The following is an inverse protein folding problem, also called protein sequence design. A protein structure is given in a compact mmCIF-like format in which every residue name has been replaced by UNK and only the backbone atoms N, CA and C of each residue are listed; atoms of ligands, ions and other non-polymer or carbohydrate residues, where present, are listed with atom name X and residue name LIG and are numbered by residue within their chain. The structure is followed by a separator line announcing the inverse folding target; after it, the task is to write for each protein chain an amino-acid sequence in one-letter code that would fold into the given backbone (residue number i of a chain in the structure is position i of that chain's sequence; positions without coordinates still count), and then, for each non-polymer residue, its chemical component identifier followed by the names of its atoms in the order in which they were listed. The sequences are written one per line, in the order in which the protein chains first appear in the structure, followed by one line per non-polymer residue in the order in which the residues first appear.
data_IF_505054938102
#
_entry.id   IF_505054938102
#
_cell.length_a   1.000
_cell.length_b   1.000
_cell.length_c   1.000
_cell.angle_alpha   90.00
_cell.angle_beta   90.00
_cell.angle_gamma   90.00
#
_symmetry.space_group_name_H-M   'P 1'
#
loop_
_entity.id
_entity.type
_entity.pdbx_description
1 polymer ?
#
# COMPACT_ATOMS: atom_id res chain seq x y z
N UNK A 1 -34.00 -15.17 -30.36
CA UNK A 1 -33.47 -15.50 -29.35
C UNK A 1 -34.54 -14.97 -28.30
N UNK A 2 -35.00 -15.71 -27.04
CA UNK A 2 -36.09 -15.51 -26.63
C UNK A 2 -35.81 -14.12 -25.80
N UNK A 3 -36.71 -13.42 -25.75
CA UNK A 3 -36.41 -12.43 -24.89
C UNK A 3 -36.01 -12.41 -23.25
N UNK A 4 -36.88 -13.37 -23.28
CA UNK A 4 -36.09 -14.08 -21.35
C UNK A 4 -34.61 -14.30 -21.81
N UNK A 5 -34.42 -14.56 -22.43
CA UNK A 5 -32.64 -15.61 -22.61
C UNK A 5 -31.69 -13.41 -22.75
N UNK A 6 -32.15 -12.66 -23.37
CA UNK A 6 -31.78 -11.55 -23.90
C UNK A 6 -31.63 -10.79 -22.36
N UNK A 7 -33.09 -11.24 -21.62
CA UNK A 7 -32.50 -10.41 -20.02
C UNK A 7 -32.23 -11.16 -18.95
N UNK A 8 -31.95 -12.07 -18.93
CA UNK A 8 -30.92 -12.82 -18.67
C UNK A 8 -29.40 -12.57 -18.80
N UNK A 9 -29.02 -12.24 -19.73
CA UNK A 9 -27.82 -12.06 -20.39
C UNK A 9 -27.61 -10.71 -19.84
N UNK A 10 -28.57 -9.86 -19.88
CA UNK A 10 -28.35 -8.57 -19.26
C UNK A 10 -28.32 -8.38 -17.50
N UNK A 11 -29.26 -8.81 -17.17
CA UNK A 11 -28.71 -9.29 -15.80
C UNK A 11 -27.49 -9.41 -15.22
N UNK A 12 -26.85 -10.36 -16.03
CA UNK A 12 -25.73 -11.15 -15.58
C UNK A 12 -24.85 -10.48 -16.10
N UNK A 13 -24.86 -9.81 -16.73
CA UNK A 13 -23.61 -8.46 -17.49
C UNK A 13 -23.75 -7.41 -16.13
N UNK A 14 -24.73 -7.27 -15.80
CA UNK A 14 -24.54 -5.99 -14.48
C UNK A 14 -24.13 -6.50 -13.47
N UNK A 15 -24.89 -7.49 -12.64
CA UNK A 15 -23.56 -8.25 -11.78
C UNK A 15 -22.56 -8.55 -11.92
N UNK A 16 -21.88 -8.87 -12.95
CA UNK A 16 -20.91 -9.56 -13.24
C UNK A 16 -19.68 -7.95 -13.24
N UNK A 17 -19.82 -6.65 -14.10
CA UNK A 17 -19.34 -5.59 -13.92
C UNK A 17 -19.22 -5.10 -12.13
N UNK A 18 -20.33 -5.42 -11.61
CA UNK A 18 -20.34 -4.86 -10.29
C UNK A 18 -19.72 -5.35 -9.16
N UNK A 19 -19.16 -6.92 -9.65
CA UNK A 19 -18.11 -7.66 -9.09
C UNK A 19 -16.66 -7.58 -9.29
N UNK A 20 -16.82 -7.38 -10.46
CA UNK A 20 -15.29 -6.90 -11.07
C UNK A 20 -14.72 -5.53 -10.60
N UNK A 21 -15.57 -4.23 -10.73
CA UNK A 21 -15.81 -3.16 -10.24
C UNK A 21 -14.72 -3.39 -8.71
N UNK A 22 -15.99 -4.24 -8.01
CA UNK A 22 -15.91 -4.20 -6.26
C UNK A 22 -14.23 -4.90 -6.34
N UNK A 23 -13.70 -5.90 -6.84
CA UNK A 23 -12.58 -6.41 -6.80
C UNK A 23 -11.25 -5.65 -7.44
N UNK A 24 -11.44 -4.18 -8.56
CA UNK A 24 -10.39 -3.40 -8.61
C UNK A 24 -10.48 -2.47 -7.34
N UNK A 25 -11.37 -1.48 -6.96
CA UNK A 25 -11.65 -1.44 -5.88
C UNK A 25 -10.67 -1.83 -4.91
N UNK A 26 -10.92 -3.09 -4.02
CA UNK A 26 -10.20 -3.18 -3.29
C UNK A 26 -8.73 -3.45 -3.48
N UNK A 27 -8.29 -4.31 -4.43
CA UNK A 27 -6.53 -4.23 -4.84
C UNK A 27 -6.01 -2.68 -5.08
N UNK A 28 -7.00 -1.37 -5.49
CA UNK A 28 -6.40 -0.22 -5.35
C UNK A 28 -6.03 0.23 -3.80
N UNK A 29 -7.03 -0.26 -3.22
CA UNK A 29 -7.49 0.05 -1.65
C UNK A 29 -6.15 -0.62 -0.83
N UNK A 30 -5.49 -1.59 -1.33
CA UNK A 30 -4.62 -2.60 -0.86
C UNK A 30 -3.13 -1.59 -1.20
N UNK A 31 -3.16 -1.35 -2.40
CA UNK A 31 -1.54 -0.73 -3.26
C UNK A 31 -1.65 0.43 -2.67
N UNK A 32 -2.76 1.51 -2.41
CA UNK A 32 -2.26 2.74 -1.89
C UNK A 32 -2.06 2.81 -0.07
N UNK A 33 -2.91 1.73 0.54
CA UNK A 33 -2.34 0.99 1.66
C UNK A 33 -0.73 1.31 1.56
N UNK A 34 -0.19 0.51 1.47
CA UNK A 34 0.97 0.04 1.14
C UNK A 34 1.83 1.08 0.72
N UNK A 35 1.63 1.42 -0.41
CA UNK A 35 2.12 2.67 -0.82
C UNK A 35 2.22 3.83 0.20
N UNK A 36 1.79 4.23 0.98
CA UNK A 36 1.31 4.99 2.17
C UNK A 36 2.60 4.38 3.19
N UNK A 37 2.68 3.30 3.21
CA UNK A 37 3.34 2.83 4.55
C UNK A 37 4.79 2.81 3.78
N UNK A 38 5.21 2.19 2.80
CA UNK A 38 6.12 2.37 2.29
C UNK A 38 7.02 3.72 2.13
N UNK A 39 6.06 4.62 2.11
CA UNK A 39 6.56 6.48 2.02
C UNK A 39 7.09 6.53 3.17
N UNK A 40 6.28 6.17 4.16
CA UNK A 40 6.35 6.95 5.34
C UNK A 40 7.75 6.21 6.43
N UNK A 41 7.81 4.96 5.81
CA UNK A 41 9.33 4.18 6.22
C UNK A 41 10.56 4.57 5.67
N UNK A 42 10.36 5.56 3.71
CA UNK A 42 11.22 6.31 3.95
C UNK A 42 11.38 7.25 4.65
N UNK A 43 10.84 8.11 4.95
CA UNK A 43 10.73 9.36 5.21
C UNK A 43 11.52 9.05 6.78
N UNK A 44 10.79 8.34 7.65
CA UNK A 44 11.64 8.27 8.42
C UNK A 44 12.92 6.98 8.93
N UNK A 45 13.67 6.70 8.07
CA UNK A 45 14.56 6.04 7.52
C UNK A 45 15.83 7.17 7.21
N UNK A 46 15.19 8.29 6.40
CA UNK A 46 16.07 9.27 5.83
C UNK A 46 16.13 9.99 7.14
N UNK A 47 15.10 10.27 7.88
CA UNK A 47 14.93 11.13 9.39
C UNK A 47 15.94 10.53 10.54
N UNK A 48 16.21 9.44 10.44
CA UNK A 48 17.49 8.49 10.89
C UNK A 48 18.55 8.81 10.18
N UNK A 49 18.62 9.06 9.21
CA UNK A 49 19.91 9.21 8.77
C UNK A 49 20.53 10.92 8.64
N UNK A 50 19.80 11.60 9.60
CA UNK A 50 19.90 13.22 9.51
C UNK A 50 19.59 14.58 8.42
N UNK A 51 19.21 13.64 7.35
CA UNK A 51 18.51 14.40 6.33
C UNK A 51 17.34 15.71 6.37
N UNK A 52 17.38 16.77 6.39
CA UNK A 52 16.75 18.19 6.35
C UNK A 52 15.07 17.42 5.95
N UNK A 53 14.05 17.63 6.86
CA UNK A 53 12.19 17.78 6.59
C UNK A 53 12.11 18.06 5.16
N UNK A 54 12.90 19.23 4.55
CA UNK A 54 12.60 19.61 2.89
C UNK A 54 13.16 18.43 2.39
N UNK A 55 14.34 18.53 2.36
CA UNK A 55 15.35 17.38 1.51
C UNK A 55 14.68 15.92 1.52
N UNK A 56 14.03 15.46 2.19
CA UNK A 56 13.65 13.97 2.63
C UNK A 56 12.78 13.79 1.67
N UNK A 57 12.58 12.32 0.96
CA UNK A 57 11.86 11.86 -0.17
C UNK A 57 10.82 10.86 0.62
N UNK A 58 9.54 10.58 0.45
CA UNK A 58 8.76 9.82 0.87
C UNK A 58 7.40 10.81 1.47
N UNK A 59 6.57 9.94 2.40
CA UNK A 59 5.67 11.12 3.05
C UNK A 59 5.79 10.82 4.55
N UNK A 60 5.89 12.37 5.05
CA UNK A 60 5.27 12.25 6.42
C UNK A 60 4.19 11.29 7.16
N UNK A 61 4.39 10.80 8.26
CA UNK A 61 3.30 10.27 8.99
C UNK A 61 1.96 11.58 9.56
N UNK A 62 1.73 12.49 8.64
CA UNK A 62 1.25 13.22 9.05
C UNK A 62 -0.13 12.95 10.13
N UNK A 63 -0.66 11.90 10.12
CA UNK A 63 -1.61 11.39 10.57
C UNK A 63 -1.09 10.80 11.97
N UNK A 64 0.47 10.38 12.35
CA UNK A 64 0.30 9.72 13.50
C UNK A 64 0.10 8.49 14.10
N UNK A 65 -0.43 7.75 12.75
CA UNK A 65 -1.09 6.21 13.28
C UNK A 65 -0.38 5.72 12.17
N UNK A 66 0.75 5.93 11.53
CA UNK A 66 1.87 4.73 11.24
C UNK A 66 2.26 3.26 11.64
N UNK A 67 2.42 3.20 13.14
CA UNK A 67 3.07 2.97 13.46
C UNK A 67 2.12 1.35 14.09
N UNK A 68 0.61 1.76 13.64
CA UNK A 68 -1.07 0.72 14.29
C UNK A 68 -0.92 0.19 12.59
N UNK A 69 -0.91 1.47 11.59
CA UNK A 69 -1.81 0.54 10.53
C UNK A 69 -0.61 -0.04 9.34
N UNK A 70 0.67 0.10 9.56
CA UNK A 70 1.63 -0.34 8.90
C UNK A 70 2.38 -1.70 9.82
N UNK A 71 2.02 -2.44 9.89
CA UNK A 71 2.46 -3.54 10.59
C UNK A 71 3.94 -3.76 10.03
N UNK A 72 4.90 -4.22 10.88
CA UNK A 72 6.85 -4.22 10.29
C UNK A 72 7.54 -3.47 9.72
N UNK A 73 6.62 -2.36 9.20
CA UNK A 73 7.47 -1.86 8.11
C UNK A 73 7.99 -0.27 9.23
N UNK A 74 9.34 -0.91 9.69
CA UNK A 74 10.28 -0.05 10.49
C UNK A 74 11.11 0.64 9.65
N UNK A 75 11.22 1.54 9.71
CA UNK A 75 13.16 1.93 9.06
C UNK A 75 13.70 1.32 8.71
N UNK A 76 14.83 1.02 7.61
CA UNK A 76 15.68 0.28 8.02
C UNK A 76 16.81 0.92 8.47
N UNK A 77 16.93 0.59 10.31
CA UNK A 77 17.84 0.97 10.55
C UNK A 77 18.98 1.41 10.19
N UNK A 78 20.19 2.36 10.30
CA UNK A 78 21.19 2.21 10.39
C UNK A 78 22.12 1.43 11.20
N UNK A 79 22.18 0.70 11.18
CA UNK A 79 23.10 -0.15 11.68
C UNK A 79 24.50 0.05 12.00
N UNK A 80 25.20 0.88 12.66
CA UNK A 80 26.52 1.16 12.56
C UNK A 80 27.82 0.29 12.30
N UNK A 81 26.93 -1.02 12.49
CA UNK A 81 28.05 -2.26 12.93
C UNK A 81 27.17 -3.93 12.75
N UNK A 82 27.04 -4.39 11.31
CA UNK A 82 26.71 -5.59 11.57
C UNK A 82 27.70 -6.05 9.94
N UNK A 83 28.21 -7.16 9.81
CA UNK A 83 28.37 -7.35 8.52
C UNK A 83 28.02 -8.85 7.68
N UNK A 84 26.81 -8.85 8.40
CA UNK A 84 26.00 -9.65 7.43
C UNK A 84 24.27 -9.48 6.57
N UNK A 85 24.85 -9.84 5.44
CA UNK A 85 23.94 -9.51 4.47
C UNK A 85 22.32 -10.21 4.58
N UNK A 86 22.33 -10.67 5.47
CA UNK A 86 21.10 -11.98 6.18
C UNK A 86 20.39 -11.20 6.71
N UNK A 87 19.35 -10.05 6.62
CA UNK A 87 18.01 -10.01 7.01
C UNK A 87 17.35 -8.74 6.04
N UNK A 88 17.38 -9.11 4.58
CA UNK A 88 16.37 -8.28 3.43
C UNK A 88 15.20 -9.39 3.94
N UNK A 89 13.87 -9.38 5.05
CA UNK A 89 13.10 -9.81 4.81
C UNK A 89 11.89 -8.78 5.15
N UNK A 90 11.21 -8.30 3.97
CA UNK A 90 9.89 -7.95 3.98
C UNK A 90 9.31 -6.73 4.42
#
# INVERSE_FOLDING_TARGET
MPTRTLSLIALAAIIGSMIVASKLDASDKERMHRKYCQEVAVWEAEKARGIDPLDRTGHPDYRGNAAEVCPGMRPAAFIPYSPSPLLVQF
#
